data_IF_642220735177
#
_entry.id   IF_642220735177
#
_cell.length_a   1.000
_cell.length_b   1.000
_cell.length_c   1.000
_cell.angle_alpha   90.00
_cell.angle_beta   90.00
_cell.angle_gamma   90.00
#
_symmetry.space_group_name_H-M   'P 1'
#
loop_
_entity.id
_entity.type
_entity.pdbx_description
1 polymer ?
#
# COMPACT_ATOMS: atom_id res chain seq x y z
N UNK A 1 -39.85 207.43 -11.75
CA UNK A 1 -40.98 206.37 -12.08
C UNK A 1 -41.43 205.26 -11.76
N UNK A 2 -40.36 203.84 -12.05
CA UNK A 2 -40.22 202.54 -11.52
C UNK A 2 -40.92 202.32 -9.41
N UNK A 3 -41.11 203.71 -9.01
CA UNK A 3 -41.91 203.71 -7.53
C UNK A 3 -43.40 204.17 -7.86
N UNK A 4 -44.10 204.28 -8.70
CA UNK A 4 -45.08 204.99 -8.94
C UNK A 4 -45.89 203.79 -9.45
N UNK A 5 -45.40 203.07 -10.30
CA UNK A 5 -45.88 202.04 -10.51
C UNK A 5 -46.26 200.36 -10.26
N UNK A 6 -45.78 200.45 -9.26
CA UNK A 6 -45.33 199.20 -8.20
C UNK A 6 -46.66 199.40 -7.46
N UNK A 7 -47.02 200.61 -7.20
CA UNK A 7 -48.39 201.18 -6.56
C UNK A 7 -49.64 200.34 -7.16
N UNK A 8 -49.95 200.29 -8.40
CA UNK A 8 -50.86 199.92 -9.42
C UNK A 8 -51.11 198.37 -9.66
N UNK A 9 -50.41 197.48 -9.43
CA UNK A 9 -50.75 196.20 -9.16
C UNK A 9 -49.36 195.71 -10.74
N UNK A 10 -48.63 195.92 -10.70
CA UNK A 10 -48.15 195.62 -12.21
C UNK A 10 -46.68 194.96 -11.70
N UNK A 11 -46.78 193.63 -12.56
CA UNK A 11 -44.85 192.79 -12.50
C UNK A 11 -44.31 193.52 -12.90
N UNK A 12 -42.99 193.21 -12.81
CA UNK A 12 -41.97 194.19 -13.60
C UNK A 12 -40.92 193.32 -13.49
N UNK A 13 -39.86 192.29 -14.55
CA UNK A 13 -39.21 191.71 -14.75
C UNK A 13 -37.90 192.70 -14.99
N UNK A 14 -36.81 191.91 -14.49
CA UNK A 14 -35.73 192.76 -14.70
C UNK A 14 -34.38 191.63 -15.98
N UNK A 15 -34.90 190.61 -16.15
CA UNK A 15 -33.94 190.24 -17.47
C UNK A 15 -34.96 189.13 -18.56
N UNK A 16 -34.97 188.81 -19.64
CA UNK A 16 -35.76 188.00 -20.11
C UNK A 16 -36.03 186.50 -20.21
N UNK A 17 -35.33 185.95 -19.64
CA UNK A 17 -35.40 184.45 -19.28
C UNK A 17 -36.78 184.10 -18.18
N UNK A 18 -36.72 184.87 -16.80
CA UNK A 18 -38.06 184.76 -16.14
C UNK A 18 -39.03 185.28 -16.75
N UNK A 19 -39.03 186.66 -17.68
CA UNK A 19 -40.45 186.87 -18.53
C UNK A 19 -40.57 186.05 -19.52
N UNK A 20 -39.93 185.24 -20.03
CA UNK A 20 -40.17 184.13 -21.42
C UNK A 20 -40.77 183.18 -20.39
N UNK A 21 -40.01 182.41 -19.03
CA UNK A 21 -41.32 181.57 -18.51
C UNK A 21 -42.66 181.78 -18.19
N UNK A 22 -42.56 182.96 -17.76
CA UNK A 22 -44.14 183.70 -17.33
C UNK A 22 -45.10 183.70 -17.79
N UNK A 23 -44.40 183.79 -19.36
CA UNK A 23 -45.11 184.54 -20.61
C UNK A 23 -45.48 182.72 -21.10
N UNK A 24 -44.53 181.84 -21.43
CA UNK A 24 -44.71 180.20 -21.76
C UNK A 24 -45.99 179.53 -20.23
N UNK A 25 -46.11 179.92 -19.46
CA UNK A 25 -47.04 179.42 -18.54
C UNK A 25 -48.09 179.97 -18.41
N UNK A 26 -48.49 181.43 -19.06
CA UNK A 26 -49.53 181.93 -18.81
C UNK A 26 -50.29 181.51 -20.52
N UNK A 27 -49.46 181.08 -21.55
CA UNK A 27 -49.85 181.04 -22.64
C UNK A 27 -49.62 179.41 -23.06
N UNK A 28 -49.44 178.18 -22.65
CA UNK A 28 -49.70 176.91 -22.34
C UNK A 28 -48.97 176.84 -23.28
N UNK A 29 -47.53 176.98 -23.95
CA UNK A 29 -46.84 176.52 -24.35
C UNK A 29 -45.19 175.33 -23.84
N UNK A 30 -45.14 173.91 -23.77
CA UNK A 30 -44.79 173.01 -23.35
C UNK A 30 -42.90 173.40 -23.29
N UNK A 31 -42.78 173.52 -25.06
CA UNK A 31 -40.91 173.15 -25.42
C UNK A 31 -40.68 174.70 -25.36
N UNK A 32 -39.65 175.25 -24.79
CA UNK A 32 -39.03 176.14 -25.39
C UNK A 32 -38.67 176.05 -27.17
N UNK A 33 -37.81 175.30 -27.59
CA UNK A 33 -37.99 174.85 -29.12
C UNK A 33 -38.87 176.19 -29.82
N UNK A 34 -40.28 176.24 -29.29
CA UNK A 34 -41.40 176.61 -29.61
C UNK A 34 -41.15 178.32 -30.01
N UNK A 35 -40.90 178.71 -28.85
CA UNK A 35 -40.40 179.99 -28.81
C UNK A 35 -39.14 180.43 -29.49
N UNK A 36 -38.70 179.79 -29.45
CA UNK A 36 -37.26 180.12 -30.90
C UNK A 36 -37.98 179.99 -32.00
N UNK A 37 -38.53 178.87 -32.55
CA UNK A 37 -39.73 179.25 -33.41
C UNK A 37 -40.59 180.07 -33.76
N UNK A 38 -41.01 180.71 -32.71
CA UNK A 38 -42.06 181.74 -32.88
C UNK A 38 -41.26 183.07 -33.38
N UNK A 39 -39.78 183.16 -32.46
CA UNK A 39 -39.13 183.97 -32.61
C UNK A 39 -38.44 183.67 -34.32
N UNK A 40 -38.06 183.07 -34.76
CA UNK A 40 -37.86 182.54 -36.29
C UNK A 40 -38.73 183.09 -36.91
N UNK A 41 -40.36 182.81 -36.64
CA UNK A 41 -41.42 182.88 -37.88
C UNK A 41 -41.62 184.24 -37.86
N UNK A 42 -41.51 184.89 -36.94
CA UNK A 42 -41.20 186.70 -36.77
C UNK A 42 -40.38 187.27 -37.63
N UNK A 43 -39.41 186.69 -37.57
CA UNK A 43 -38.07 187.09 -37.69
C UNK A 43 -37.46 186.71 -39.32
N UNK A 44 -38.17 185.68 -39.99
CA UNK A 44 -38.04 185.82 -41.23
C UNK A 44 -38.81 186.30 -42.79
N UNK A 45 -37.65 187.17 -43.20
CA UNK A 45 -38.28 187.74 -44.70
C UNK A 45 -37.21 186.76 -45.41
N UNK A 46 -38.83 185.64 -45.90
CA UNK A 46 -38.79 185.28 -47.06
C UNK A 46 -38.05 183.65 -46.71
N UNK A 47 -38.91 182.99 -47.66
CA UNK A 47 -38.50 181.29 -46.76
C UNK A 47 -37.89 180.44 -47.98
N UNK A 48 -37.02 179.21 -47.21
CA UNK A 48 -36.16 178.36 -48.12
C UNK A 48 -36.26 177.18 -47.59
N UNK A 49 -36.86 176.23 -47.77
CA UNK A 49 -36.74 174.70 -47.96
C UNK A 49 -37.33 174.42 -46.10
N UNK A 50 -38.64 173.39 -46.11
CA UNK A 50 -39.25 173.00 -44.95
C UNK A 50 -38.65 171.60 -44.63
N UNK A 51 -37.73 170.82 -45.59
CA UNK A 51 -37.75 168.96 -45.45
C UNK A 51 -36.44 168.84 -44.39
N UNK A 52 -35.23 170.10 -44.80
CA UNK A 52 -34.37 169.73 -43.93
C UNK A 52 -34.69 169.92 -42.49
N UNK A 53 -35.49 171.14 -41.99
CA UNK A 53 -36.04 171.42 -40.79
C UNK A 53 -36.77 170.22 -40.57
N UNK A 54 -37.35 169.27 -41.02
CA UNK A 54 -38.07 167.71 -40.28
C UNK A 54 -36.75 167.10 -40.26
N UNK A 55 -35.51 166.63 -41.06
CA UNK A 55 -35.16 165.78 -41.14
C UNK A 55 -33.68 166.01 -39.69
N UNK A 56 -33.51 167.71 -39.84
CA UNK A 56 -32.59 168.01 -38.51
C UNK A 56 -33.50 168.24 -37.11
N UNK A 57 -34.41 168.06 -37.03
CA UNK A 57 -35.15 168.66 -35.63
C UNK A 57 -36.64 167.73 -35.54
N UNK A 58 -36.65 166.59 -36.30
CA UNK A 58 -37.25 166.04 -35.71
C UNK A 58 -37.04 164.55 -35.80
N UNK A 59 -35.82 163.75 -35.96
CA UNK A 59 -35.84 162.40 -35.86
C UNK A 59 -34.55 162.34 -35.16
N UNK A 60 -33.88 161.17 -34.49
CA UNK A 60 -33.02 160.67 -33.40
C UNK A 60 -31.90 160.42 -34.06
N UNK A 61 -30.74 159.80 -33.95
CA UNK A 61 -29.89 158.71 -34.08
C UNK A 61 -29.90 157.03 -33.94
N UNK A 62 -30.20 156.42 -34.05
CA UNK A 62 -30.03 154.69 -34.21
C UNK A 62 -28.93 153.96 -34.54
N UNK A 63 -28.60 153.26 -33.24
CA UNK A 63 -27.48 152.50 -33.38
C UNK A 63 -27.11 151.05 -33.28
N UNK A 64 -27.15 150.84 -34.36
CA UNK A 64 -27.02 149.10 -34.60
C UNK A 64 -25.77 148.13 -34.32
N UNK A 65 -25.14 147.93 -33.98
CA UNK A 65 -23.40 147.42 -33.81
C UNK A 65 -23.69 146.71 -33.00
N UNK A 66 -24.11 147.13 -31.76
CA UNK A 66 -23.77 146.34 -30.32
C UNK A 66 -24.78 145.09 -30.32
N UNK A 67 -26.50 145.54 -31.59
CA UNK A 67 -27.27 144.48 -31.33
C UNK A 67 -26.58 143.04 -32.42
N UNK A 68 -25.31 142.96 -33.32
CA UNK A 68 -24.83 142.29 -33.96
C UNK A 68 -24.00 141.19 -33.23
N UNK A 69 -23.49 141.72 -32.81
CA UNK A 69 -22.44 141.16 -31.55
C UNK A 69 -23.08 140.18 -30.28
N UNK A 70 -23.99 140.87 -29.82
CA UNK A 70 -24.82 140.28 -28.97
C UNK A 70 -25.61 138.98 -29.58
N UNK A 71 -25.95 138.87 -31.03
CA UNK A 71 -26.59 138.15 -31.79
C UNK A 71 -25.79 136.62 -31.75
N UNK A 72 -24.16 137.58 -32.19
CA UNK A 72 -23.08 136.07 -32.52
C UNK A 72 -22.72 135.72 -30.97
N UNK A 73 -22.80 136.07 -29.77
CA UNK A 73 -22.49 135.35 -28.93
C UNK A 73 -23.58 134.42 -28.40
N UNK A 74 -24.77 135.18 -28.63
CA UNK A 74 -26.07 133.90 -28.43
C UNK A 74 -25.45 132.53 -29.67
N UNK A 75 -25.67 132.85 -30.21
CA UNK A 75 -25.05 132.10 -31.33
C UNK A 75 -23.82 130.86 -31.05
N UNK A 76 -22.92 131.54 -30.31
CA UNK A 76 -22.02 130.92 -30.19
C UNK A 76 -22.26 129.63 -28.80
N UNK A 77 -22.79 130.50 -28.32
CA UNK A 77 -23.55 129.69 -26.99
C UNK A 77 -24.63 128.40 -27.43
N UNK A 78 -25.52 128.84 -27.95
CA UNK A 78 -26.05 127.75 -28.80
C UNK A 78 -25.44 126.63 -29.40
N UNK A 79 -24.28 127.10 -30.20
CA UNK A 79 -23.75 126.12 -30.72
C UNK A 79 -22.54 124.84 -30.21
N UNK A 80 -22.05 125.76 -28.81
CA UNK A 80 -21.32 124.93 -27.72
C UNK A 80 -22.59 123.80 -26.77
N UNK A 81 -23.82 124.52 -26.45
CA UNK A 81 -25.06 123.31 -26.29
C UNK A 81 -25.16 122.48 -27.03
N UNK A 82 -25.29 123.27 -28.20
CA UNK A 82 -25.51 121.57 -28.98
C UNK A 82 -24.63 120.86 -29.41
N UNK A 83 -23.30 121.40 -29.63
CA UNK A 83 -22.46 120.42 -29.31
C UNK A 83 -22.05 119.44 -28.39
N UNK A 84 -22.42 120.00 -26.81
CA UNK A 84 -22.29 119.61 -26.10
C UNK A 84 -23.58 117.95 -25.76
N UNK A 85 -25.02 118.47 -26.51
CA UNK A 85 -26.07 117.33 -26.82
C UNK A 85 -25.50 116.47 -27.66
N UNK A 86 -25.10 116.77 -28.65
CA UNK A 86 -24.00 115.61 -29.95
C UNK A 86 -22.99 114.51 -29.03
N UNK A 87 -22.55 115.13 -28.25
CA UNK A 87 -21.37 114.08 -28.00
C UNK A 87 -22.13 113.36 -26.54
N UNK A 88 -22.69 114.09 -25.66
CA UNK A 88 -23.85 113.12 -25.11
C UNK A 88 -24.91 112.11 -25.68
N UNK A 89 -25.24 112.49 -27.07
CA UNK A 89 -25.99 111.38 -27.49
C UNK A 89 -25.20 110.68 -28.32
N UNK A 90 -23.81 110.83 -28.95
CA UNK A 90 -22.61 109.76 -29.00
C UNK A 90 -22.34 109.05 -28.09
N UNK A 91 -22.31 109.49 -26.51
CA UNK A 91 -22.10 108.48 -25.83
C UNK A 91 -23.33 107.75 -25.44
N UNK A 92 -24.21 108.55 -25.24
CA UNK A 92 -25.49 107.44 -24.67
C UNK A 92 -25.51 105.82 -26.03
N UNK A 93 -25.56 106.22 -27.52
CA UNK A 93 -25.63 105.84 -28.45
C UNK A 93 -24.25 104.64 -27.98
N UNK A 94 -23.22 104.61 -27.76
CA UNK A 94 -22.02 103.83 -27.61
C UNK A 94 -22.51 103.05 -26.54
N UNK A 95 -23.00 103.69 -24.85
CA UNK A 95 -23.50 102.91 -24.09
C UNK A 95 -24.66 101.77 -23.91
N UNK A 96 -25.74 102.01 -24.94
CA UNK A 96 -26.44 101.47 -25.01
C UNK A 96 -26.32 99.81 -25.15
N UNK A 97 -25.44 99.85 -26.09
CA UNK A 97 -25.46 98.45 -26.16
C UNK A 97 -24.37 97.80 -25.18
N UNK A 98 -23.51 98.45 -24.56
CA UNK A 98 -22.91 97.43 -23.71
C UNK A 98 -24.14 97.24 -22.61
N UNK A 99 -25.07 98.41 -22.10
CA UNK A 99 -25.98 98.05 -20.80
C UNK A 99 -26.78 97.07 -21.41
N UNK A 100 -27.48 96.74 -22.54
CA UNK A 100 -28.08 95.90 -23.07
C UNK A 100 -27.40 94.37 -23.22
N UNK A 101 -25.96 94.14 -23.53
CA UNK A 101 -25.00 92.82 -22.98
C UNK A 101 -25.35 92.53 -21.96
N UNK A 102 -25.03 93.31 -21.11
CA UNK A 102 -24.24 93.31 -19.70
C UNK A 102 -25.79 92.78 -19.17
N UNK A 103 -26.82 92.95 -19.23
CA UNK A 103 -28.26 92.96 -18.88
C UNK A 103 -28.13 91.28 -18.96
N UNK A 104 -28.67 91.20 -20.64
CA UNK A 104 -28.07 89.67 -21.47
C UNK A 104 -27.26 88.95 -20.75
N UNK A 105 -25.81 89.06 -20.50
CA UNK A 105 -25.43 88.59 -19.51
C UNK A 105 -25.53 88.00 -18.03
N UNK A 106 -25.87 88.93 -17.30
CA UNK A 106 -26.33 88.55 -16.09
C UNK A 106 -27.89 87.45 -16.29
N UNK A 107 -28.81 87.94 -17.15
CA UNK A 107 -29.85 87.09 -17.36
C UNK A 107 -29.27 85.68 -18.10
N UNK A 108 -28.53 85.31 -18.30
CA UNK A 108 -27.44 84.22 -19.05
C UNK A 108 -27.04 83.83 -17.64
N UNK A 109 -26.08 84.04 -16.98
CA UNK A 109 -25.26 83.49 -15.81
C UNK A 109 -27.05 83.16 -14.76
N UNK A 110 -27.62 84.13 -14.59
CA UNK A 110 -28.91 83.68 -13.77
C UNK A 110 -29.58 82.65 -13.91
N UNK A 111 -29.78 81.83 -15.19
CA UNK A 111 -30.45 80.90 -16.08
C UNK A 111 -29.02 79.61 -15.64
N UNK A 112 -27.88 79.78 -15.94
CA UNK A 112 -27.12 78.66 -15.95
C UNK A 112 -26.89 78.45 -14.16
N UNK A 113 -26.89 79.33 -13.55
CA UNK A 113 -27.25 79.04 -12.07
C UNK A 113 -28.45 78.04 -11.98
N UNK A 114 -29.58 78.67 -12.31
CA UNK A 114 -31.00 77.99 -12.25
C UNK A 114 -30.92 76.28 -12.57
N UNK A 115 -30.36 76.54 -13.59
CA UNK A 115 -29.97 75.16 -14.30
C UNK A 115 -29.01 74.23 -13.66
N UNK A 116 -28.00 74.67 -12.92
CA UNK A 116 -27.18 73.75 -12.19
C UNK A 116 -27.82 73.55 -10.63
N UNK A 117 -28.66 74.44 -9.80
CA UNK A 117 -29.42 73.96 -8.81
C UNK A 117 -30.46 73.10 -9.02
N UNK A 118 -30.99 73.37 -10.39
CA UNK A 118 -32.17 72.37 -10.94
C UNK A 118 -31.33 70.50 -11.19
N UNK A 119 -30.43 70.73 -11.78
CA UNK A 119 -29.22 69.65 -11.60
C UNK A 119 -29.04 68.86 -10.31
N UNK A 120 -28.59 69.65 -9.56
CA UNK A 120 -28.20 69.23 -8.16
C UNK A 120 -29.03 68.83 -7.24
N UNK A 121 -30.41 69.37 -7.83
CA UNK A 121 -31.54 69.00 -7.14
C UNK A 121 -32.28 67.46 -7.61
N UNK A 122 -31.60 67.01 -8.45
CA UNK A 122 -31.81 65.84 -8.99
C UNK A 122 -31.52 64.42 -8.05
N UNK A 123 -30.41 64.75 -7.43
CA UNK A 123 -29.42 63.84 -6.90
C UNK A 123 -31.17 63.10 -5.97
N UNK A 124 -31.15 64.68 -4.13
CA UNK A 124 -32.13 64.42 -3.65
C UNK A 124 -33.56 63.79 -3.52
N UNK A 125 -33.74 64.43 -5.52
CA UNK A 125 -35.43 63.45 -5.62
C UNK A 125 -35.17 62.47 -5.96
N UNK A 126 -34.21 61.49 -6.60
CA UNK A 126 -33.91 59.99 -7.23
C UNK A 126 -33.41 59.78 -5.63
N UNK A 127 -32.78 59.77 -4.90
CA UNK A 127 -32.86 59.32 -3.91
C UNK A 127 -34.33 59.27 -2.87
N UNK A 128 -35.05 60.12 -3.01
CA UNK A 128 -36.27 59.94 -2.21
C UNK A 128 -36.79 58.79 -2.75
N UNK A 129 -37.60 59.01 -4.02
CA UNK A 129 -37.95 58.08 -5.03
C UNK A 129 -37.21 56.47 -4.83
N UNK A 130 -35.64 56.71 -4.61
CA UNK A 130 -35.28 55.09 -4.31
C UNK A 130 -35.79 55.08 -2.52
N UNK A 131 -35.52 55.48 -1.98
CA UNK A 131 -36.61 55.15 -0.32
C UNK A 131 -37.65 54.89 -0.41
N UNK A 132 -38.11 55.57 -1.16
CA UNK A 132 -39.90 55.13 -1.13
C UNK A 132 -39.89 53.51 -1.79
N UNK A 133 -39.32 52.75 -3.21
CA UNK A 133 -38.99 51.77 -3.02
C UNK A 133 -38.64 50.78 -2.17
N UNK A 134 -37.68 51.48 -1.72
CA UNK A 134 -36.93 50.66 -0.89
C UNK A 134 -37.92 50.01 0.19
N UNK A 135 -38.40 51.08 1.13
CA UNK A 135 -39.47 50.70 1.78
C UNK A 135 -40.69 50.04 1.15
N UNK A 136 -41.65 50.02 0.13
CA UNK A 136 -42.03 49.39 -0.33
C UNK A 136 -41.57 47.69 -0.38
N UNK A 137 -40.47 47.58 -1.45
CA UNK A 137 -39.65 46.36 -1.02
C UNK A 137 -39.34 45.60 0.36
N UNK A 138 -39.40 46.73 1.58
CA UNK A 138 -39.08 46.16 2.97
C UNK A 138 -40.14 45.66 3.15
N UNK A 139 -41.75 46.46 3.20
CA UNK A 139 -42.98 46.34 3.65
C UNK A 139 -43.89 44.66 2.85
N UNK A 140 -43.14 44.51 1.57
CA UNK A 140 -43.09 43.21 0.97
C UNK A 140 -43.10 41.89 1.64
N UNK A 141 -41.28 42.28 1.74
CA UNK A 141 -40.47 41.21 2.49
C UNK A 141 -41.03 40.39 4.45
N UNK A 142 -41.48 41.99 4.39
CA UNK A 142 -42.10 41.54 5.95
C UNK A 142 -43.68 40.71 6.06
N UNK A 143 -44.34 40.87 4.86
CA UNK A 143 -45.69 40.33 4.21
C UNK A 143 -45.08 38.61 4.13
N UNK A 144 -43.87 38.53 3.01
CA UNK A 144 -43.31 37.30 2.98
C UNK A 144 -42.90 36.48 4.24
N UNK A 145 -42.09 37.35 5.30
CA UNK A 145 -41.41 36.73 6.64
C UNK A 145 -42.98 35.78 7.13
N UNK A 146 -43.50 37.08 7.71
CA UNK A 146 -45.01 36.43 8.38
C UNK A 146 -45.55 35.19 7.66
N UNK A 147 -45.43 35.33 6.86
CA UNK A 147 -46.24 34.26 5.85
C UNK A 147 -45.26 32.72 5.85
N UNK A 148 -44.30 32.89 5.80
CA UNK A 148 -43.08 31.81 5.83
C UNK A 148 -43.33 31.44 7.14
N UNK A 149 -43.32 32.06 8.08
CA UNK A 149 -43.26 31.77 9.71
C UNK A 149 -44.76 31.05 10.05
N UNK A 150 -45.85 31.71 9.66
CA UNK A 150 -46.76 30.99 9.86
C UNK A 150 -46.88 29.61 9.25
N UNK A 151 -46.02 29.10 7.96
CA UNK A 151 -45.75 27.72 7.28
C UNK A 151 -44.85 26.95 8.37
N UNK A 152 -44.04 27.76 8.82
CA UNK A 152 -43.53 26.82 9.92
C UNK A 152 -43.88 26.23 10.63
N UNK A 153 -44.81 27.20 11.56
CA UNK A 153 -45.69 26.97 12.95
C UNK A 153 -46.76 25.38 12.29
N UNK A 154 -47.24 25.98 11.57
CA UNK A 154 -48.51 24.79 10.75
C UNK A 154 -47.28 23.72 10.55
N UNK A 155 -46.03 23.46 9.96
CA UNK A 155 -45.51 22.44 9.95
C UNK A 155 -45.03 21.68 10.76
N UNK A 156 -44.60 22.78 11.60
CA UNK A 156 -43.58 21.71 13.06
C UNK A 156 -45.29 21.31 13.92
N UNK A 157 -46.48 21.92 13.92
CA UNK A 157 -47.44 21.35 14.52
C UNK A 157 -48.23 19.90 13.89
N UNK A 158 -47.73 19.97 12.22
CA UNK A 158 -48.00 18.82 11.99
C UNK A 158 -47.39 17.90 12.01
N UNK A 159 -45.44 17.99 12.18
CA UNK A 159 -44.58 17.07 12.68
C UNK A 159 -45.14 16.45 14.25
N UNK A 160 -45.32 17.36 14.84
CA UNK A 160 -45.84 16.41 16.11
C UNK A 160 -47.01 15.68 16.43
N UNK A 161 -48.13 16.05 15.89
CA UNK A 161 -49.13 15.33 15.87
C UNK A 161 -48.88 14.14 15.07
N UNK A 162 -48.29 13.90 14.02
CA UNK A 162 -47.62 12.57 13.33
C UNK A 162 -46.20 11.96 14.18
N UNK A 163 -45.68 12.69 14.79
CA UNK A 163 -44.55 11.63 15.75
C UNK A 163 -45.55 11.02 17.26
N UNK A 164 -46.73 11.96 17.46
CA UNK A 164 -47.85 11.43 18.63
C UNK A 164 -48.35 10.15 18.02
N UNK A 165 -48.45 10.24 17.05
CA UNK A 165 -49.25 9.22 16.04
C UNK A 165 -48.57 8.07 15.77
N UNK A 166 -47.43 8.10 15.65
CA UNK A 166 -46.22 6.99 15.47
C UNK A 166 -45.87 6.20 16.71
N UNK A 167 -45.63 7.03 17.96
CA UNK A 167 -45.63 6.70 19.26
C UNK A 167 -46.96 6.34 19.79
N UNK A 168 -48.20 6.31 19.12
CA UNK A 168 -49.77 5.67 19.52
C UNK A 168 -49.76 4.50 19.00
N UNK A 169 -49.43 4.26 17.70
CA UNK A 169 -49.04 3.19 16.71
C UNK A 169 -48.52 1.89 17.15
N UNK A 170 -46.93 2.53 17.45
CA UNK A 170 -45.80 1.72 17.71
C UNK A 170 -46.21 1.14 19.38
N UNK A 171 -47.19 1.50 20.31
CA UNK A 171 -47.76 1.19 21.51
C UNK A 171 -48.89 0.23 20.99
N UNK A 172 -50.12 0.91 20.28
CA UNK A 172 -51.15 -0.36 19.80
C UNK A 172 -50.08 -1.70 19.32
N UNK A 173 -49.28 -1.45 18.65
CA UNK A 173 -48.81 -2.70 17.42
C UNK A 173 -48.26 -3.67 18.65
N UNK A 174 -47.21 -3.10 20.11
CA UNK A 174 -47.13 -3.70 21.23
C UNK A 174 -48.14 -4.61 21.76
N UNK A 175 -49.09 -3.52 22.26
CA UNK A 175 -50.18 -4.22 23.03
C UNK A 175 -51.12 -5.36 22.21
N UNK A 176 -51.19 -5.16 20.78
CA UNK A 176 -52.20 -6.08 19.81
C UNK A 176 -51.07 -7.51 19.63
N UNK A 177 -49.88 -7.54 20.01
CA UNK A 177 -49.18 -8.71 20.20
C UNK A 177 -48.14 -8.88 19.43
N UNK A 178 -47.13 -7.57 18.70
CA UNK A 178 -46.63 -7.53 18.07
C UNK A 178 -45.17 -7.56 18.58
N UNK A 179 -44.80 -7.64 20.07
CA UNK A 179 -43.97 -8.31 20.61
C UNK A 179 -43.47 -9.75 20.83
N UNK A 180 -45.11 -10.08 21.14
CA UNK A 180 -45.28 -11.79 20.97
C UNK A 180 -45.02 -12.27 19.05
N UNK A 181 -44.85 -11.84 18.35
CA UNK A 181 -45.01 -12.01 17.14
C UNK A 181 -43.67 -12.16 16.81
N UNK A 182 -42.77 -10.75 17.29
CA UNK A 182 -40.91 -10.53 17.41
C UNK A 182 -40.48 -11.66 18.07
N UNK A 183 -40.67 -12.41 19.57
CA UNK A 183 -40.30 -13.27 20.45
C UNK A 183 -40.31 -14.52 18.78
N UNK A 184 -42.46 -14.79 19.00
CA UNK A 184 -42.09 -15.90 17.86
C UNK A 184 -41.37 -16.44 16.61
N UNK A 185 -41.16 -15.07 16.17
CA UNK A 185 -40.17 -14.84 15.30
C UNK A 185 -38.70 -15.33 15.76
N UNK A 186 -38.09 -14.78 16.32
CA UNK A 186 -37.02 -15.24 16.83
C UNK A 186 -37.24 -16.78 17.53
N UNK A 187 -37.48 -16.99 18.14
CA UNK A 187 -38.02 -18.43 18.40
C UNK A 187 -37.80 -20.01 17.55
N UNK A 188 -38.60 -19.09 16.39
CA UNK A 188 -38.67 -19.99 15.23
C UNK A 188 -37.55 -19.66 14.70
N UNK A 189 -36.86 -18.99 14.20
CA UNK A 189 -35.37 -18.66 13.45
C UNK A 189 -34.27 -19.99 14.39
N UNK A 190 -34.45 -19.22 15.88
CA UNK A 190 -33.40 -20.27 16.87
C UNK A 190 -33.74 -21.60 16.38
N UNK A 191 -34.91 -21.92 16.86
CA UNK A 191 -35.38 -23.66 16.37
C UNK A 191 -35.43 -24.22 15.03
N UNK A 192 -35.17 -23.49 13.96
CA UNK A 192 -34.56 -23.80 12.72
C UNK A 192 -33.10 -24.22 12.43
N UNK A 193 -32.65 -22.88 12.90
CA UNK A 193 -31.00 -23.34 12.61
C UNK A 193 -30.77 -25.03 13.68
N UNK A 194 -31.52 -24.77 14.74
CA UNK A 194 -31.26 -25.97 15.75
C UNK A 194 -31.50 -27.12 15.08
N UNK A 195 -32.90 -27.21 14.11
CA UNK A 195 -33.27 -27.86 13.28
C UNK A 195 -32.22 -28.56 12.52
N UNK A 196 -32.04 -27.39 11.83
CA UNK A 196 -30.75 -27.80 10.07
C UNK A 196 -29.64 -28.53 10.93
N UNK A 197 -28.79 -27.55 12.09
CA UNK A 197 -27.80 -28.73 13.02
C UNK A 197 -28.00 -29.79 13.19
N UNK A 198 -29.48 -30.47 13.83
CA UNK A 198 -29.63 -31.56 14.24
C UNK A 198 -29.52 -32.43 12.82
N UNK A 199 -30.33 -31.86 12.13
CA UNK A 199 -30.51 -32.99 10.54
C UNK A 199 -29.18 -33.07 10.00
N UNK A 200 -28.07 -32.12 9.89
CA UNK A 200 -26.48 -32.47 9.48
C UNK A 200 -26.03 -33.32 10.09
N UNK A 201 -26.31 -33.16 11.44
CA UNK A 201 -25.56 -34.78 12.56
C UNK A 201 -26.32 -35.66 12.12
N UNK A 202 -27.80 -36.15 12.15
CA UNK A 202 -28.63 -37.36 11.99
C UNK A 202 -27.86 -37.67 10.59
N UNK A 203 -28.13 -36.99 9.25
CA UNK A 203 -27.57 -37.35 8.24
C UNK A 203 -26.29 -37.87 8.09
N UNK A 204 -25.32 -37.29 8.49
CA UNK A 204 -23.43 -37.64 9.06
C UNK A 204 -23.91 -38.97 9.24
N UNK A 205 -24.74 -39.05 10.90
CA UNK A 205 -24.37 -40.41 11.61
C UNK A 205 -25.22 -41.70 10.46
N UNK A 206 -26.04 -41.40 9.22
CA UNK A 206 -26.86 -42.90 8.96
C UNK A 206 -26.02 -42.39 7.72
N UNK A 207 -25.30 -41.63 6.85
CA UNK A 207 -23.89 -41.96 6.23
C UNK A 207 -22.57 -42.87 7.25
N UNK A 208 -22.39 -42.53 7.89
CA UNK A 208 -21.23 -43.18 8.44
C UNK A 208 -21.68 -44.98 8.64
N UNK A 209 -23.43 -44.96 9.38
CA UNK A 209 -24.05 -46.55 9.56
C UNK A 209 -23.94 -47.02 8.29
N UNK A 210 -24.14 -46.31 6.96
CA UNK A 210 -24.26 -46.96 5.98
C UNK A 210 -23.05 -47.96 5.73
N UNK A 211 -21.72 -47.32 6.50
CA UNK A 211 -20.47 -47.82 5.99
C UNK A 211 -20.15 -48.79 6.72
N UNK A 212 -20.52 -49.71 7.58
CA UNK A 212 -20.64 -50.49 8.29
C UNK A 212 -22.02 -51.29 8.40
N UNK A 213 -22.93 -51.02 7.31
CA UNK A 213 -23.81 -51.67 7.25
C UNK A 213 -25.05 -52.11 8.25
N UNK A 214 -24.89 -50.61 9.23
CA UNK A 214 -26.17 -51.10 9.90
C UNK A 214 -27.22 -49.81 9.96
N UNK A 215 -28.46 -50.27 10.41
CA UNK A 215 -29.26 -49.33 10.43
C UNK A 215 -29.70 -48.59 11.18
N UNK A 216 -30.06 -47.42 11.26
CA UNK A 216 -30.74 -46.20 12.03
C UNK A 216 -31.37 -46.21 12.92
N UNK A 217 -31.16 -46.15 14.43
CA UNK A 217 -32.13 -46.74 15.50
C UNK A 217 -33.23 -45.76 15.28
N UNK A 218 -34.28 -46.27 16.04
CA UNK A 218 -35.77 -45.18 15.65
C UNK A 218 -35.78 -44.75 16.79
N UNK A 219 -35.77 -44.87 17.93
CA UNK A 219 -35.40 -44.31 19.44
C UNK A 219 -34.22 -44.02 20.14
N UNK A 220 -34.34 -43.24 20.90
CA UNK A 220 -33.05 -43.18 22.28
C UNK A 220 -32.78 -44.28 22.48
N UNK A 221 -33.46 -45.30 23.48
CA UNK A 221 -33.09 -46.40 23.70
C UNK A 221 -32.16 -47.37 22.92
N UNK A 222 -32.97 -47.83 21.53
CA UNK A 222 -31.86 -48.10 20.23
C UNK A 222 -30.52 -47.35 20.21
N UNK A 223 -30.85 -45.73 19.82
CA UNK A 223 -29.09 -45.48 19.81
C UNK A 223 -28.34 -45.57 20.92
N UNK A 224 -28.51 -45.88 22.49
CA UNK A 224 -27.43 -46.08 23.15
C UNK A 224 -26.98 -47.40 23.45
N UNK A 225 -28.38 -48.54 22.96
CA UNK A 225 -27.58 -49.68 22.88
C UNK A 225 -26.45 -49.98 21.24
N UNK A 226 -27.22 -49.26 20.53
CA UNK A 226 -26.19 -49.42 19.35
C UNK A 226 -24.86 -48.60 19.30
N UNK A 227 -24.44 -47.68 19.94
CA UNK A 227 -23.59 -46.28 20.39
C UNK A 227 -22.44 -47.78 21.04
N UNK A 228 -23.33 -48.19 21.81
CA UNK A 228 -22.47 -49.65 22.94
C UNK A 228 -22.01 -50.76 21.99
N UNK A 229 -22.98 -51.41 21.06
CA UNK A 229 -22.75 -52.64 20.73
C UNK A 229 -21.31 -52.21 19.57
N UNK A 230 -21.98 -51.26 19.26
CA UNK A 230 -20.50 -50.70 17.93
C UNK A 230 -19.04 -50.30 18.58
N UNK A 231 -18.99 -49.81 20.01
CA UNK A 231 -17.74 -49.28 20.84
C UNK A 231 -17.54 -51.15 21.09
N UNK A 232 -17.95 -51.88 21.29
CA UNK A 232 -17.49 -53.46 21.89
C UNK A 232 -16.93 -53.71 20.14
N UNK A 233 -18.06 -54.26 19.75
CA UNK A 233 -17.61 -54.36 18.13
C UNK A 233 -16.13 -54.03 17.67
N UNK A 234 -15.91 -52.35 17.60
CA UNK A 234 -14.74 -51.66 17.03
C UNK A 234 -13.51 -52.17 18.32
N UNK A 235 -13.41 -52.63 19.37
CA UNK A 235 -12.57 -52.82 20.66
C UNK A 235 -12.43 -54.48 20.39
N UNK A 236 -13.42 -55.15 19.44
CA UNK A 236 -13.52 -56.55 19.18
C UNK A 236 -12.50 -56.73 18.39
N UNK A 237 -12.46 -55.70 16.74
CA UNK A 237 -11.61 -55.53 15.69
C UNK A 237 -10.63 -55.31 15.78
N UNK A 238 -10.40 -54.23 16.67
CA UNK A 238 -8.64 -53.82 17.29
C UNK A 238 -8.09 -55.08 17.69
N UNK A 239 -8.59 -55.66 19.12
CA UNK A 239 -7.93 -57.01 19.39
C UNK A 239 -7.74 -58.11 18.35
N UNK A 240 -8.51 -58.55 17.26
CA UNK A 240 -7.99 -58.92 16.45
C UNK A 240 -7.20 -58.80 15.30
N UNK A 241 -6.94 -57.54 14.71
CA UNK A 241 -5.82 -56.29 14.11
C UNK A 241 -4.84 -56.70 14.88
N UNK A 242 -4.47 -56.80 16.49
CA UNK A 242 -3.29 -57.02 16.75
C UNK A 242 -2.71 -58.23 16.84
N UNK A 243 -3.87 -59.48 17.17
CA UNK A 243 -3.64 -60.47 17.40
C UNK A 243 -3.25 -61.31 15.93
N UNK A 244 -3.89 -60.86 14.83
CA UNK A 244 -3.32 -60.86 13.25
C UNK A 244 -1.80 -60.20 12.83
N UNK A 245 -1.45 -59.15 13.60
CA UNK A 245 -0.62 -58.64 13.21
C UNK A 245 1.01 -59.53 14.19
N UNK A 246 0.39 -59.73 15.60
CA UNK A 246 1.49 -60.33 16.20
C UNK A 246 1.89 -61.89 15.53
N UNK A 247 0.65 -62.49 15.00
CA UNK A 247 0.76 -63.91 14.08
C UNK A 247 1.47 -64.05 12.88
N UNK A 248 1.45 -63.02 11.85
CA UNK A 248 2.12 -62.23 11.44
C UNK A 248 3.63 -61.89 11.39
N UNK A 249 3.87 -61.56 12.24
CA UNK A 249 5.17 -61.61 13.01
C UNK A 249 5.78 -62.60 13.38
N UNK A 250 5.63 -62.96 14.00
CA UNK A 250 5.98 -65.00 14.20
C UNK A 250 5.92 -65.62 13.10
N UNK A 251 4.85 -65.87 12.55
CA UNK A 251 5.19 -66.42 11.49
C UNK A 251 6.50 -66.01 9.96
N UNK A 252 6.56 -64.64 10.34
CA UNK A 252 7.66 -64.18 9.64
C UNK A 252 9.27 -64.35 10.30
N UNK A 253 8.91 -64.57 11.22
CA UNK A 253 10.05 -64.79 11.94
C UNK A 253 10.40 -66.75 11.86
N UNK A 254 9.59 -67.17 12.36
CA UNK A 254 9.54 -68.76 12.01
C UNK A 254 9.80 -68.88 10.51
N UNK A 255 9.39 -68.36 9.35
CA UNK A 255 10.05 -68.96 8.21
C UNK A 255 11.65 -68.03 8.13
N UNK A 256 12.12 -67.07 8.29
CA UNK A 256 13.18 -66.45 8.36
C UNK A 256 14.46 -67.68 9.08
N UNK A 257 13.91 -68.11 10.44
CA UNK A 257 14.71 -68.78 10.75
C UNK A 257 14.75 -70.30 9.95
N UNK A 258 14.08 -70.97 9.34
CA UNK A 258 13.79 -71.91 8.78
C UNK A 258 14.92 -72.15 7.62
N UNK A 259 14.29 -70.30 6.98
CA UNK A 259 15.20 -70.63 5.66
C UNK A 259 16.66 -70.04 5.45
N UNK A 260 17.19 -69.27 7.15
CA UNK A 260 18.59 -69.66 7.43
C UNK A 260 19.23 -70.82 7.50
N UNK A 261 18.56 -71.69 8.57
CA UNK A 261 18.56 -73.00 8.60
C UNK A 261 18.70 -74.56 7.46
N UNK A 262 17.72 -73.47 6.84
CA UNK A 262 17.89 -74.35 5.47
C UNK A 262 18.68 -74.23 4.34
N UNK A 263 19.23 -73.54 4.31
CA UNK A 263 20.78 -72.37 3.76
C UNK A 263 21.61 -73.01 4.10
N UNK A 264 21.78 -72.80 5.51
CA UNK A 264 22.86 -73.76 6.12
C UNK A 264 23.07 -75.08 6.09
N UNK A 265 22.03 -75.84 6.12
CA UNK A 265 22.10 -77.39 5.46
C UNK A 265 22.30 -77.52 4.56
N UNK A 266 22.32 -76.77 3.38
CA UNK A 266 21.87 -77.07 1.57
C UNK A 266 23.73 -76.31 1.77
N UNK A 267 23.89 -75.85 2.45
CA UNK A 267 25.46 -75.26 1.75
C UNK A 267 26.68 -76.41 2.49
N UNK A 268 26.23 -77.05 3.35
CA UNK A 268 26.88 -78.03 3.70
C UNK A 268 26.93 -79.39 2.95
N UNK A 269 25.48 -79.67 2.57
CA UNK A 269 25.65 -81.00 1.49
C UNK A 269 25.94 -81.05 0.77
N UNK A 270 26.05 -79.39 0.02
CA UNK A 270 27.06 -79.14 -1.14
C UNK A 270 28.53 -79.41 -0.70
N UNK A 271 29.02 -79.01 0.16
CA UNK A 271 30.51 -79.32 0.90
C UNK A 271 30.99 -80.34 0.69
N UNK A 272 29.83 -81.66 1.15
CA UNK A 272 29.81 -82.58 1.77
C UNK A 272 30.11 -83.84 0.22
N UNK A 273 29.00 -82.70 -0.96
CA UNK A 273 29.03 -83.60 -2.35
C UNK A 273 30.05 -83.61 -2.85
N UNK A 274 30.90 -82.41 -2.57
CA UNK A 274 32.29 -82.15 -3.68
C UNK A 274 33.11 -82.73 -2.46
N UNK A 275 33.01 -83.56 -1.75
CA UNK A 275 34.44 -83.89 -1.20
C UNK A 275 34.93 -85.23 -1.81
N UNK A 276 36.12 -85.66 -1.80
CA UNK A 276 36.58 -87.12 -2.38
C UNK A 276 37.53 -87.35 -1.22
N UNK A 277 37.83 -87.28 -0.25
CA UNK A 277 38.46 -87.42 0.93
C UNK A 277 37.44 -87.20 2.20
N UNK A 278 37.70 -88.18 3.00
CA UNK A 278 37.23 -88.47 4.15
C UNK A 278 38.04 -87.38 5.53
N UNK A 279 38.92 -86.41 5.10
CA UNK A 279 39.88 -85.90 6.21
C UNK A 279 38.68 -84.27 6.04
N UNK A 280 38.54 -84.21 7.01
CA UNK A 280 37.98 -82.96 7.98
C UNK A 280 38.48 -81.59 7.00
N UNK A 281 37.66 -81.13 6.92
CA UNK A 281 37.56 -79.17 5.83
C UNK A 281 38.77 -78.62 6.68
N UNK A 282 38.23 -78.59 8.08
CA UNK A 282 39.40 -77.84 8.67
C UNK A 282 40.99 -78.07 8.59
N UNK A 283 41.35 -79.68 8.18
CA UNK A 283 42.71 -80.21 7.98
C UNK A 283 42.97 -79.97 6.53
N UNK A 284 42.23 -79.77 5.30
CA UNK A 284 42.05 -79.46 3.80
C UNK A 284 42.39 -78.19 3.84
N UNK A 285 41.39 -76.94 4.10
CA UNK A 285 42.30 -76.12 4.73
C UNK A 285 43.07 -75.49 4.72
N UNK A 286 43.83 -76.16 5.94
CA UNK A 286 45.24 -75.61 6.36
C UNK A 286 46.23 -76.21 5.83
N UNK A 287 45.82 -77.25 4.72
CA UNK A 287 47.00 -78.15 3.29
C UNK A 287 47.02 -76.94 2.40
N UNK A 288 45.66 -76.44 1.84
CA UNK A 288 45.32 -75.72 0.64
C UNK A 288 46.13 -74.41 1.25
N UNK A 289 46.02 -73.94 2.14
CA UNK A 289 46.38 -72.40 2.88
C UNK A 289 48.19 -72.81 3.08
N UNK A 290 48.66 -74.01 3.12
CA UNK A 290 50.26 -74.53 3.36
C UNK A 290 50.91 -74.03 2.01
N UNK A 291 50.26 -75.19 0.86
CA UNK A 291 50.44 -75.31 -0.34
C UNK A 291 50.41 -74.25 -1.10
N UNK A 292 49.27 -73.21 -1.09
CA UNK A 292 49.27 -72.09 -1.95
C UNK A 292 50.39 -70.84 -1.20
N UNK A 293 50.56 -70.76 0.05
CA UNK A 293 51.97 -69.84 0.98
C UNK A 293 53.31 -70.49 0.39
N UNK A 294 52.96 -71.61 0.09
CA UNK A 294 54.75 -72.11 -0.16
C UNK A 294 55.04 -72.80 -1.73
N UNK A 295 53.75 -72.55 -2.99
CA UNK A 295 53.93 -72.84 -3.76
C UNK A 295 54.34 -74.36 -3.87
N UNK A 296 53.84 -75.17 -3.26
CA UNK A 296 53.63 -76.72 -3.30
C UNK A 296 52.81 -77.50 -3.86
N UNK A 297 52.78 -78.57 -4.75
CA UNK A 297 51.97 -79.19 -4.90
C UNK A 297 50.97 -79.95 -4.16
N UNK A 298 49.68 -80.25 -3.89
CA UNK A 298 48.56 -80.85 -3.09
C UNK A 298 49.43 -81.95 -2.80
N UNK A 299 49.98 -82.71 -3.99
CA UNK A 299 50.00 -84.65 -3.76
C UNK A 299 51.46 -84.52 -3.51
N UNK A 300 52.25 -83.55 -3.33
CA UNK A 300 53.44 -83.67 -2.73
C UNK A 300 53.33 -83.28 -0.97
N UNK A 301 52.36 -83.18 -0.20
CA UNK A 301 51.74 -83.35 0.89
C UNK A 301 50.71 -84.20 1.34
N UNK A 302 50.56 -85.29 0.96
CA UNK A 302 49.41 -86.13 0.82
C UNK A 302 49.46 -86.12 2.65
N UNK A 303 48.10 -86.85 2.92
CA UNK A 303 48.08 -87.08 4.08
C UNK A 303 47.93 -88.59 4.65
N UNK A 304 48.41 -88.75 5.39
CA UNK A 304 49.11 -90.23 5.40
C UNK A 304 47.49 -91.09 5.14
N UNK A 305 45.96 -91.25 5.52
CA UNK A 305 45.21 -91.69 5.47
C UNK A 305 44.96 -91.58 3.94
N UNK A 306 45.21 -90.48 3.03
CA UNK A 306 45.22 -90.72 1.83
C UNK A 306 46.02 -91.80 0.95
N UNK A 307 46.95 -91.98 1.86
CA UNK A 307 47.65 -93.13 0.80
C UNK A 307 47.71 -94.47 1.17
N UNK A 308 46.74 -94.73 2.70
CA UNK A 308 46.57 -96.14 3.31
C UNK A 308 45.19 -96.39 3.02
N UNK A 309 44.73 -98.00 2.78
CA UNK A 309 43.24 -98.10 2.09
C UNK A 309 43.42 -99.94 2.97
N UNK A 310 42.54 -100.15 3.75
CA UNK A 310 42.16 -101.27 4.09
C UNK A 310 41.63 -102.41 2.33
N UNK A 311 42.47 -103.39 2.87
CA UNK A 311 42.13 -104.55 1.86
C UNK A 311 40.76 -104.67 1.58
N UNK A 312 40.34 -105.06 0.43
CA UNK A 312 38.81 -105.42 0.19
C UNK A 312 38.11 -106.54 0.52
N UNK A 313 39.37 -107.69 1.07
CA UNK A 313 38.64 -108.95 1.69
C UNK A 313 38.78 -108.88 3.21
N UNK A 314 39.19 -107.37 3.79
CA UNK A 314 39.45 -107.61 5.04
C UNK A 314 38.35 -106.28 5.42
N UNK A 315 37.22 -105.93 5.11
CA UNK A 315 36.90 -104.47 5.37
C UNK A 315 35.84 -104.66 6.65
N UNK A 316 35.36 -105.68 7.05
CA UNK A 316 35.00 -105.96 8.85
C UNK A 316 35.94 -105.11 8.96
N UNK A 317 37.42 -104.70 9.07
CA UNK A 317 38.21 -104.19 10.02
C UNK A 317 38.45 -102.92 9.72
N UNK A 318 37.47 -102.02 8.71
CA UNK A 318 37.92 -100.69 8.10
C UNK A 318 37.74 -99.65 9.29
N UNK A 319 36.53 -99.75 10.27
CA UNK A 319 35.94 -98.75 11.00
C UNK A 319 36.67 -98.72 12.46
N UNK A 320 37.02 -100.16 12.65
CA UNK A 320 38.58 -100.43 13.57
C UNK A 320 39.96 -99.41 13.43
N UNK A 321 40.40 -99.99 11.91
CA UNK A 321 41.72 -99.74 11.57
C UNK A 321 41.49 -98.04 11.61
N UNK A 322 40.70 -97.34 11.02
CA UNK A 322 39.89 -96.20 11.18
C UNK A 322 39.97 -95.13 12.38
N UNK A 323 39.53 -96.01 12.78
CA UNK A 323 40.15 -95.14 14.87
C UNK A 323 41.30 -95.53 15.33
N UNK A 324 41.83 -96.36 14.91
CA UNK A 324 43.39 -96.64 15.18
C UNK A 324 44.46 -95.53 14.84
N UNK A 325 44.20 -95.48 13.33
CA UNK A 325 45.42 -94.96 12.43
C UNK A 325 44.46 -93.63 12.47
N UNK A 326 43.41 -92.93 13.16
CA UNK A 326 42.70 -91.83 12.82
C UNK A 326 43.72 -90.24 12.73
N UNK A 327 44.50 -90.20 13.94
CA UNK A 327 45.69 -89.45 14.46
C UNK A 327 46.59 -89.48 13.73
N UNK A 328 47.14 -90.86 12.83
CA UNK A 328 48.40 -90.89 12.04
C UNK A 328 47.60 -90.58 10.73
N UNK A 329 46.28 -91.06 9.94
CA UNK A 329 45.65 -90.62 8.85
C UNK A 329 45.77 -89.33 8.88
N UNK A 330 45.52 -88.26 9.92
CA UNK A 330 45.17 -87.00 9.53
C UNK A 330 45.98 -86.43 9.57
N UNK A 331 48.16 -86.97 9.84
CA UNK A 331 48.97 -86.09 9.53
C UNK A 331 49.32 -86.00 8.04
N UNK A 332 50.34 -84.79 8.30
CA UNK A 332 50.72 -84.67 6.78
C UNK A 332 52.01 -84.98 6.67
N UNK A 333 52.27 -85.73 5.69
CA UNK A 333 53.51 -85.73 5.05
C UNK A 333 54.52 -85.09 4.70
N UNK A 334 55.66 -85.10 5.27
CA UNK A 334 56.11 -83.37 4.58
C UNK A 334 57.81 -84.16 4.09
N UNK A 335 57.84 -84.29 2.73
CA UNK A 335 59.05 -84.98 2.41
C UNK A 335 60.55 -83.71 2.80
N UNK A 336 61.47 -83.85 3.02
CA UNK A 336 62.73 -83.62 3.61
C UNK A 336 63.12 -82.48 2.93
N UNK A 337 63.24 -82.28 1.29
CA UNK A 337 62.96 -81.16 0.88
C UNK A 337 62.14 -79.28 1.47
N UNK A 338 61.17 -80.34 2.16
CA UNK A 338 60.10 -78.87 2.26
C UNK A 338 60.10 -78.70 3.63
N UNK A 339 60.32 -79.42 4.61
CA UNK A 339 60.36 -79.67 6.00
C UNK A 339 60.89 -78.44 6.67
N UNK A 340 61.44 -77.90 6.09
CA UNK A 340 61.94 -76.70 6.74
C UNK A 340 61.12 -75.52 6.37
N UNK A 341 60.47 -75.23 4.97
CA UNK A 341 59.24 -74.29 4.64
C UNK A 341 58.74 -74.37 5.56
N UNK A 342 58.09 -75.58 5.57
CA UNK A 342 56.70 -75.93 6.50
C UNK A 342 56.63 -75.35 8.07
N UNK A 343 57.54 -75.76 8.15
CA UNK A 343 57.83 -75.90 10.22
C UNK A 343 57.78 -74.33 10.14
N UNK A 344 58.44 -73.41 9.44
CA UNK A 344 58.83 -72.12 9.65
C UNK A 344 57.50 -71.26 8.89
N UNK A 345 57.01 -72.19 8.28
CA UNK A 345 55.05 -71.55 8.02
C UNK A 345 54.29 -71.91 8.73
N UNK A 346 54.75 -72.86 9.86
CA UNK A 346 53.51 -73.35 11.02
C UNK A 346 53.71 -72.40 11.86
N UNK A 347 55.18 -71.82 11.82
CA UNK A 347 55.17 -71.36 13.37
C UNK A 347 54.94 -69.64 13.46
N UNK A 348 54.62 -69.42 12.05
CA UNK A 348 54.03 -67.95 11.59
C UNK A 348 52.54 -67.63 11.95
N UNK A 349 52.00 -69.06 11.62
CA UNK A 349 50.57 -68.93 11.30
C UNK A 349 49.47 -69.06 12.04
N UNK A 350 48.50 -68.91 12.36
CA UNK A 350 47.40 -69.03 13.25
C UNK A 350 46.41 -70.41 12.66
N UNK A 351 46.29 -71.34 12.65
CA UNK A 351 46.37 -72.73 11.78
C UNK A 351 44.78 -72.73 12.23
N UNK A 352 43.95 -72.40 13.67
CA UNK A 352 42.78 -72.44 13.71
C UNK A 352 42.39 -74.04 14.05
N UNK A 353 43.01 -74.71 14.12
CA UNK A 353 43.03 -76.11 14.28
C UNK A 353 44.70 -77.21 14.26
N UNK A 354 44.29 -78.63 15.50
CA UNK A 354 45.29 -78.83 15.32
C UNK A 354 46.36 -79.79 14.22
N UNK A 355 47.35 -79.27 13.72
CA UNK A 355 48.20 -80.07 12.41
C UNK A 355 49.35 -80.59 13.67
N UNK A 356 49.24 -82.10 12.50
CA UNK A 356 50.09 -82.90 13.06
C UNK A 356 51.21 -83.24 11.61
N UNK A 357 52.50 -83.09 11.34
CA UNK A 357 53.00 -83.05 10.18
C UNK A 357 54.13 -84.64 10.52
N UNK A 358 54.67 -85.23 9.67
CA UNK A 358 56.24 -85.91 10.00
C UNK A 358 56.96 -85.78 8.53
N UNK A 359 58.42 -85.51 9.08
CA UNK A 359 59.28 -85.43 7.91
C UNK A 359 59.89 -86.37 7.46
N UNK A 360 59.64 -86.70 6.08
CA UNK A 360 59.40 -88.48 5.54
C UNK A 360 61.55 -87.59 5.25
N UNK A 361 62.28 -88.22 6.17
CA UNK A 361 63.47 -88.71 5.27
C UNK A 361 63.69 -89.70 4.51
N UNK A 362 64.03 -89.43 3.19
CA UNK A 362 64.24 -90.71 2.06
C UNK A 362 65.35 -91.62 2.47
N UNK A 363 65.32 -92.62 2.47
CA UNK A 363 66.64 -93.47 3.18
C UNK A 363 67.12 -94.15 1.41
N UNK A 364 68.60 -94.31 1.34
CA UNK A 364 69.14 -94.62 0.41
C UNK A 364 68.86 -96.16 0.27
N UNK A 365 68.12 -96.85 -0.92
CA UNK A 365 67.73 -98.37 -0.81
C UNK A 365 69.44 -98.95 -0.57
N UNK A 366 69.05 -99.81 0.49
CA UNK A 366 69.95 -100.58 1.17
C UNK A 366 70.59 -101.12 2.56
N UNK A 367 69.49 -99.76 3.51
CA UNK A 367 69.63 -100.11 4.64
C UNK A 367 68.07 -101.08 5.10
N UNK A 368 68.28 -102.25 4.96
CA UNK A 368 67.39 -102.78 5.70
C UNK A 368 67.97 -102.99 6.65
N UNK A 369 67.40 -102.26 7.69
CA UNK A 369 67.66 -102.46 9.30
C UNK A 369 66.70 -103.59 9.48
N UNK A 370 66.85 -104.92 10.38
CA UNK A 370 66.39 -105.71 10.50
C UNK A 370 65.58 -105.69 11.78
N UNK A 371 63.93 -105.83 10.83
CA UNK A 371 62.43 -105.68 11.77
C UNK A 371 62.36 -107.20 12.20
N UNK A 372 62.03 -106.99 13.52
CA UNK A 372 61.14 -108.33 13.88
C UNK A 372 59.55 -108.71 12.68
N UNK A 373 59.43 -109.79 13.34
CA UNK A 373 58.34 -110.76 12.51
C UNK A 373 57.47 -109.67 13.47
N UNK A 374 56.39 -109.47 11.79
CA UNK A 374 54.82 -109.11 12.18
C UNK A 374 54.38 -109.70 13.03
N UNK A 375 53.63 -109.55 14.03
CA UNK A 375 52.37 -110.49 14.53
C UNK A 375 51.49 -111.38 13.26
N UNK A 376 51.17 -112.67 13.03
CA UNK A 376 50.67 -113.07 12.36
C UNK A 376 49.56 -112.89 12.19
N UNK A 377 48.74 -112.15 12.79
CA UNK A 377 47.47 -111.23 12.51
C UNK A 377 47.66 -110.00 13.04
N UNK A 378 48.40 -109.43 12.74
CA UNK A 378 48.60 -108.15 12.96
C UNK A 378 47.80 -107.29 11.55
N UNK A 379 47.29 -105.64 11.72
CA UNK A 379 46.33 -105.35 11.55
C UNK A 379 47.28 -104.74 10.11
N UNK A 380 48.55 -104.31 10.63
CA UNK A 380 49.26 -103.81 9.33
C UNK A 380 49.34 -105.24 7.94
N UNK A 381 49.25 -106.17 7.87
CA UNK A 381 48.97 -107.02 6.79
C UNK A 381 47.39 -106.80 6.27
N UNK A 382 46.55 -106.18 7.21
CA UNK A 382 45.36 -105.90 6.56
C UNK A 382 45.39 -104.50 5.20
N UNK A 383 46.10 -103.84 5.60
CA UNK A 383 46.52 -102.80 4.60
C UNK A 383 47.22 -102.67 3.45
N UNK A 384 46.51 -101.44 2.60
CA UNK A 384 47.46 -101.67 1.61
C UNK A 384 48.17 -99.99 1.26
N UNK A 385 49.36 -100.37 0.91
CA UNK A 385 49.69 -98.57 1.16
C UNK A 385 49.65 -98.27 -0.91
N UNK A 386 49.64 -96.70 -0.89
CA UNK A 386 49.52 -97.13 -2.46
C UNK A 386 50.87 -97.04 -3.22
N UNK A 387 50.78 -97.94 -4.02
CA UNK A 387 52.19 -98.04 -4.65
C UNK A 387 53.34 -97.08 -4.90
N UNK A 388 52.30 -96.09 -5.86
CA UNK A 388 53.46 -95.14 -6.73
C UNK A 388 53.83 -94.25 -5.74
N UNK A 389 53.32 -93.94 -4.64
CA UNK A 389 53.59 -93.12 -3.28
C UNK A 389 55.43 -92.95 -3.24
N UNK A 390 56.01 -91.74 -3.32
CA UNK A 390 57.12 -91.42 -2.51
C UNK A 390 57.32 -91.60 -1.16
N UNK A 391 56.12 -92.03 -0.59
CA UNK A 391 56.56 -91.98 0.99
C UNK A 391 56.13 -93.52 1.36
N UNK A 392 56.02 -94.19 0.10
CA UNK A 392 55.91 -96.12 1.11
C UNK A 392 56.85 -96.60 1.40
N UNK A 393 57.88 -96.77 1.35
CA UNK A 393 58.94 -97.02 2.43
C UNK A 393 58.92 -96.77 3.86
N UNK A 394 59.04 -95.66 3.58
CA UNK A 394 58.78 -95.20 5.25
C UNK A 394 56.82 -94.81 6.11
N UNK A 395 56.19 -94.90 5.11
CA UNK A 395 54.64 -95.69 5.46
C UNK A 395 54.93 -96.87 5.88
N UNK A 396 55.42 -97.83 5.71
CA UNK A 396 55.47 -99.32 5.45
C UNK A 396 56.27 -99.41 6.89
N UNK A 397 57.17 -98.52 7.03
CA UNK A 397 58.05 -99.13 8.16
C UNK A 397 57.50 -98.13 9.06
N UNK A 398 56.34 -97.23 9.66
CA UNK A 398 55.82 -96.41 10.42
C UNK A 398 54.84 -97.56 10.76
N UNK A 399 54.24 -98.09 10.12
CA UNK A 399 52.85 -98.96 10.08
C UNK A 399 53.27 -99.82 10.82
N UNK A 400 54.46 -100.75 10.84
CA UNK A 400 54.73 -102.02 11.09
C UNK A 400 55.39 -101.55 12.55
N UNK A 401 56.35 -100.54 12.80
CA UNK A 401 56.74 -100.24 13.77
C UNK A 401 55.93 -99.63 15.22
N UNK A 402 54.90 -98.82 14.63
CA UNK A 402 53.56 -97.78 15.56
C UNK A 402 52.48 -99.05 15.55
N UNK A 403 52.29 -99.31 14.31
CA UNK A 403 50.90 -100.40 14.44
C UNK A 403 50.63 -101.71 13.85
N UNK A 404 51.83 -102.62 14.53
CA UNK A 404 51.76 -103.81 14.61
C UNK A 404 50.56 -104.14 16.31
N UNK A 405 49.98 -104.03 15.59
CA UNK A 405 48.66 -104.67 16.67
C UNK A 405 47.77 -105.67 16.27
N UNK A 406 47.58 -107.07 17.13
CA UNK A 406 47.04 -108.01 16.71
C UNK A 406 45.08 -107.66 16.71
N UNK A 407 44.85 -108.20 15.79
CA UNK A 407 43.49 -108.04 14.94
C UNK A 407 42.64 -109.36 15.86
N UNK A 408 41.92 -108.81 16.82
CA UNK A 408 41.48 -110.34 17.69
C UNK A 408 39.88 -110.43 17.74
N UNK A 409 40.19 -111.73 16.95
CA UNK A 409 38.54 -111.99 16.32
C UNK A 409 37.71 -112.50 18.17
N UNK A 410 37.90 -112.80 19.07
CA UNK A 410 37.31 -113.27 20.14
C UNK A 410 37.83 -112.16 22.06
N UNK A 411 36.87 -112.08 22.35
CA UNK A 411 37.33 -111.28 24.11
C UNK A 411 38.34 -112.02 24.15
N UNK A 412 38.70 -113.31 24.35
CA UNK A 412 39.75 -114.15 25.40
C UNK A 412 41.58 -113.84 24.30
N UNK A 413 41.08 -113.84 23.06
CA UNK A 413 42.91 -113.11 22.39
C UNK A 413 42.69 -112.21 22.58
N UNK A 414 42.07 -111.19 22.69
CA UNK A 414 42.33 -109.29 23.21
C UNK A 414 42.57 -109.58 24.24
N UNK A 415 42.76 -110.03 25.78
CA UNK A 415 43.19 -110.24 26.66
C UNK A 415 44.75 -110.65 26.98
N UNK A 416 44.37 -112.03 25.86
CA UNK A 416 46.42 -112.50 26.11
C UNK A 416 47.49 -111.73 25.12
N UNK A 417 46.81 -110.95 24.41
CA UNK A 417 47.87 -110.00 23.44
C UNK A 417 47.93 -108.73 24.53
N UNK A 418 49.39 -108.66 24.17
CA UNK A 418 49.90 -107.74 24.81
C UNK A 418 49.52 -106.37 23.74
N UNK A 419 49.32 -105.83 22.76
CA UNK A 419 48.79 -105.22 21.74
C UNK A 419 47.85 -105.46 20.76
N UNK A 420 46.19 -105.36 21.22
CA UNK A 420 45.52 -105.88 20.64
C UNK A 420 44.24 -104.80 19.81
N UNK A 421 43.67 -105.13 19.34
CA UNK A 421 42.60 -104.43 18.48
C UNK A 421 41.23 -105.03 17.98
N UNK A 422 39.66 -105.08 18.57
CA UNK A 422 38.72 -105.80 18.72
C UNK A 422 38.37 -105.26 16.81
N UNK A 423 37.32 -106.01 16.31
CA UNK A 423 36.61 -105.76 15.33
C UNK A 423 35.58 -104.36 16.07
N UNK A 424 34.87 -104.30 17.23
CA UNK A 424 34.25 -103.06 17.55
C UNK A 424 35.49 -102.16 17.67
N UNK A 425 36.50 -102.10 17.62
CA UNK A 425 37.67 -101.19 17.60
C UNK A 425 37.80 -100.44 19.19
N UNK A 426 37.89 -101.52 20.13
CA UNK A 426 38.40 -101.29 21.32
C UNK A 426 39.99 -102.04 20.93
N UNK A 427 40.92 -100.82 21.80
CA UNK A 427 42.37 -101.10 21.13
C UNK A 427 43.34 -100.98 23.00
N UNK A 428 43.69 -102.03 23.00
CA UNK A 428 44.75 -102.44 23.99
C UNK A 428 46.42 -102.35 23.60
N UNK A 429 46.71 -100.93 24.29
CA UNK A 429 48.32 -100.58 23.94
C UNK A 429 48.86 -100.69 25.37
N UNK A 430 49.92 -101.60 25.64
CA UNK A 430 50.99 -101.32 26.83
C UNK A 430 51.84 -99.82 26.78
N UNK A 431 50.54 -98.40 26.98
CA UNK A 431 51.33 -97.78 26.94
C UNK A 431 52.51 -97.92 28.56
#
# INVERSE_FOLDING_TARGET
MRKKLRGAGCELFDSFPPYGAWFRRRFGIEHEQALELFHQTVSMKSVGNLTDFVRSHMLEPFDSGQRIEALIRHFDDLDRAHQAVLKAKRQVDLLTPLVADGARHQALVAAIQDWRDARDQLRPYFARLKGELLDRRLGLLAEDAVRLDAQIERLDAQRETERVDIGRLERALRDNGGDRLEELAAKTRRLEQDKEQRQKKSDRFQELLARIDEAAPTDEAGFLTQQQGIAQRAEGLRGRIADLDNREREEDFTFRKGREEHTALSDEIESLQRRKSNIDAAQIRIRDALCAALSIGEDELPFAGELIQVRDDEREWEGAAERLLRGFGLALLVPGAHYKAVADWVDRQHLGARLVYFHVLQRKAGQAAGGASLHPQSLVRKLVIKADSPHYEWLEQELRQRFDVACCASSEQFRREARAITRAGQIKDPS
#
